data_IF_454527231740
#
_entry.id   IF_454527231740
#
_cell.length_a   1.000
_cell.length_b   1.000
_cell.length_c   1.000
_cell.angle_alpha   90.00
_cell.angle_beta   90.00
_cell.angle_gamma   90.00
#
_symmetry.space_group_name_H-M   'P 1'
#
loop_
_entity.id
_entity.type
_entity.pdbx_description
1 polymer ?
#
# COMPACT_ATOMS: atom_id res chain seq x y z
N UNK A 1 -55.46 -24.20 -14.46
CA UNK A 1 -55.15 -23.16 -13.43
C UNK A 1 -53.91 -22.65 -14.28
N UNK A 2 -54.81 -21.20 -14.60
CA UNK A 2 -52.79 -20.15 -15.08
C UNK A 2 -52.59 -19.44 -14.13
N UNK A 3 -51.03 -19.22 -14.04
CA UNK A 3 -50.57 -19.14 -12.67
C UNK A 3 -49.38 -18.30 -13.72
N UNK A 4 -49.91 -16.92 -13.28
CA UNK A 4 -49.18 -15.89 -13.77
C UNK A 4 -47.54 -15.14 -14.07
N UNK A 5 -47.31 -14.93 -15.01
CA UNK A 5 -46.31 -14.26 -15.68
C UNK A 5 -45.69 -13.18 -14.67
N UNK A 6 -44.87 -12.18 -13.53
CA UNK A 6 -44.27 -11.37 -13.29
C UNK A 6 -43.16 -11.28 -13.72
N UNK A 7 -42.53 -10.62 -14.47
CA UNK A 7 -41.25 -10.02 -15.16
C UNK A 7 -41.33 -8.97 -14.42
N UNK A 8 -41.17 -8.74 -13.23
CA UNK A 8 -40.46 -7.35 -12.77
C UNK A 8 -39.54 -6.45 -13.30
N UNK A 9 -39.75 -5.98 -14.13
CA UNK A 9 -38.71 -4.80 -14.61
C UNK A 9 -38.40 -3.55 -13.90
N UNK A 10 -37.19 -3.86 -12.96
CA UNK A 10 -36.43 -2.97 -12.13
C UNK A 10 -35.13 -1.88 -13.13
N UNK A 11 -35.58 -0.91 -13.29
CA UNK A 11 -35.15 -0.07 -14.10
C UNK A 11 -34.07 0.91 -13.09
N UNK A 12 -33.02 0.68 -13.03
CA UNK A 12 -31.30 1.23 -12.11
C UNK A 12 -30.95 1.84 -13.02
N UNK A 13 -31.30 3.18 -13.24
CA UNK A 13 -30.26 4.28 -13.64
C UNK A 13 -29.69 4.87 -12.68
N UNK A 14 -28.22 4.71 -12.92
CA UNK A 14 -26.78 5.54 -12.27
C UNK A 14 -27.15 5.95 -10.73
N UNK A 15 -26.51 4.87 -9.91
CA UNK A 15 -24.99 5.55 -8.84
C UNK A 15 -24.85 3.98 -7.99
N UNK A 16 -23.25 3.76 -7.78
CA UNK A 16 -23.04 2.54 -7.02
C UNK A 16 -22.53 1.67 -8.28
N UNK A 17 -21.01 1.30 -8.53
CA UNK A 17 -20.18 0.47 -8.69
C UNK A 17 -20.09 -0.52 -7.41
N UNK A 18 -21.11 -1.03 -7.15
CA UNK A 18 -20.86 -2.70 -6.76
C UNK A 18 -21.73 -3.56 -7.11
N UNK A 19 -20.96 -4.21 -8.45
CA UNK A 19 -21.74 -5.88 -9.14
C UNK A 19 -21.31 -6.39 -8.36
N UNK A 20 -22.67 -6.52 -7.21
CA UNK A 20 -22.98 -8.17 -6.78
C UNK A 20 -23.12 -9.24 -7.95
N UNK A 21 -22.44 -9.45 -8.60
CA UNK A 21 -22.67 -10.46 -9.75
C UNK A 21 -23.20 -11.76 -8.54
N UNK A 22 -24.65 -11.85 -8.14
CA UNK A 22 -25.15 -13.16 -7.97
C UNK A 22 -25.22 -13.99 -9.23
N UNK A 23 -24.90 -14.54 -9.20
CA UNK A 23 -24.76 -15.80 -10.79
C UNK A 23 -23.92 -16.94 -10.99
N UNK A 24 -23.65 -17.70 -9.98
CA UNK A 24 -23.57 -19.50 -9.96
C UNK A 24 -22.05 -19.54 -9.79
N UNK A 25 -21.57 -20.69 -9.00
CA UNK A 25 -20.12 -21.06 -9.00
C UNK A 25 -18.85 -19.93 -8.75
N UNK A 26 -18.57 -20.95 -7.50
CA UNK A 26 -17.01 -20.30 -6.99
C UNK A 26 -17.23 -19.43 -6.16
N UNK A 27 -17.62 -18.98 -5.10
CA UNK A 27 -17.96 -17.80 -4.02
C UNK A 27 -17.28 -18.13 -2.84
N UNK A 28 -15.91 -18.61 -2.97
CA UNK A 28 -15.00 -18.54 -2.23
C UNK A 28 -13.53 -18.33 -2.28
N UNK A 29 -12.76 -18.00 -3.50
CA UNK A 29 -12.10 -17.05 -3.74
C UNK A 29 -12.06 -15.88 -4.28
N UNK A 30 -13.13 -15.07 -5.07
CA UNK A 30 -13.30 -14.01 -5.38
C UNK A 30 -13.04 -13.09 -3.91
N UNK A 31 -14.26 -13.35 -3.29
CA UNK A 31 -13.98 -12.39 -1.91
C UNK A 31 -12.95 -12.35 -1.00
N UNK A 32 -12.81 -13.54 -0.84
CA UNK A 32 -11.35 -13.66 -0.13
C UNK A 32 -10.24 -12.97 -0.80
N UNK A 33 -10.07 -13.33 -1.72
CA UNK A 33 -8.91 -12.11 -2.67
C UNK A 33 -8.94 -10.92 -3.03
N UNK A 34 -10.18 -10.48 -3.13
CA UNK A 34 -10.45 -8.96 -3.13
C UNK A 34 -10.40 -8.54 -1.37
N UNK A 35 -10.47 -9.28 -0.55
CA UNK A 35 -10.36 -8.94 1.02
C UNK A 35 -8.74 -8.61 1.12
N UNK A 36 -8.01 -9.98 0.55
CA UNK A 36 -6.78 -9.42 0.69
C UNK A 36 -5.79 -8.53 -0.22
N UNK A 37 -6.26 -8.19 -1.47
CA UNK A 37 -6.28 -7.09 -2.02
C UNK A 37 -5.99 -5.82 -1.40
N UNK A 38 -7.45 -5.70 -0.65
CA UNK A 38 -7.82 -4.47 -0.18
C UNK A 38 -6.88 -4.03 1.41
N UNK A 39 -6.65 -4.81 1.88
CA UNK A 39 -6.11 -4.97 3.30
C UNK A 39 -4.38 -4.63 3.08
N UNK A 40 -4.13 -5.22 1.63
CA UNK A 40 -2.72 -5.18 1.50
C UNK A 40 -2.79 -3.54 0.72
N UNK A 41 -3.08 -3.05 0.04
CA UNK A 41 -3.47 -1.82 -0.77
C UNK A 41 -3.33 -0.58 0.73
N UNK A 42 -3.98 -0.96 1.17
CA UNK A 42 -4.38 0.20 2.69
C UNK A 42 -3.23 -0.24 3.32
N UNK A 43 -2.93 -1.01 3.85
CA UNK A 43 -1.12 -1.61 4.33
C UNK A 43 0.32 -0.53 3.92
N UNK A 44 -0.25 -1.07 2.14
CA UNK A 44 0.99 -0.11 1.78
C UNK A 44 0.43 1.50 1.37
N UNK A 45 -0.21 1.42 1.34
CA UNK A 45 -1.03 3.11 1.46
C UNK A 45 0.08 3.98 3.04
N UNK A 46 -0.75 3.29 3.81
CA UNK A 46 -0.51 3.59 5.71
C UNK A 46 1.25 3.66 6.24
N UNK A 47 1.51 2.53 5.56
CA UNK A 47 3.18 2.39 5.58
C UNK A 47 3.84 3.36 4.72
N UNK A 48 3.56 3.66 3.64
CA UNK A 48 3.43 4.96 2.58
C UNK A 48 3.64 6.52 3.12
N UNK A 49 2.98 6.35 4.44
CA UNK A 49 2.14 7.81 4.93
C UNK A 49 3.59 7.29 6.01
N UNK A 50 3.00 6.59 6.74
CA UNK A 50 4.60 6.33 7.90
C UNK A 50 5.48 6.66 7.35
N UNK A 51 6.83 6.22 6.66
CA UNK A 51 7.76 6.78 5.92
C UNK A 51 8.07 8.20 4.99
N UNK A 52 7.23 8.57 4.64
CA UNK A 52 6.84 9.47 4.07
C UNK A 52 7.62 10.97 5.43
N UNK A 53 6.42 10.43 6.40
CA UNK A 53 6.79 11.36 7.60
C UNK A 53 7.88 11.51 8.55
N UNK A 54 8.51 10.48 8.40
CA UNK A 54 10.10 10.19 8.92
C UNK A 54 10.57 10.83 8.06
N UNK A 55 10.77 10.92 6.32
CA UNK A 55 11.48 11.13 5.58
C UNK A 55 11.21 12.82 6.19
N UNK A 56 10.03 13.50 6.00
CA UNK A 56 9.54 14.88 6.72
C UNK A 56 10.02 15.49 8.16
N UNK A 57 9.80 14.55 8.36
CA UNK A 57 10.69 15.22 10.33
C UNK A 57 11.95 15.16 10.45
N UNK A 58 12.80 13.75 9.83
CA UNK A 58 14.63 13.77 9.58
C UNK A 58 15.01 15.40 8.64
N UNK A 59 14.17 15.67 7.41
CA UNK A 59 14.32 16.62 6.54
C UNK A 59 14.18 17.81 7.13
N UNK A 60 13.49 17.96 7.92
CA UNK A 60 12.99 19.23 8.21
C UNK A 60 14.08 19.88 9.16
N UNK A 61 14.92 18.70 9.89
CA UNK A 61 16.11 19.51 11.10
C UNK A 61 17.25 19.38 10.03
N UNK A 62 17.49 18.46 9.27
CA UNK A 62 19.10 18.10 8.43
C UNK A 62 18.90 19.01 7.28
N UNK A 63 19.89 19.72 6.77
CA UNK A 63 19.81 20.17 5.17
C UNK A 63 20.24 18.63 4.27
N UNK A 64 19.59 18.86 3.25
CA UNK A 64 19.22 17.86 2.03
C UNK A 64 19.90 18.31 1.16
N UNK A 65 21.40 19.18 0.77
CA UNK A 65 21.72 20.07 -0.31
C UNK A 65 22.30 19.11 -1.20
N UNK A 66 23.75 18.59 -0.49
CA UNK A 66 24.75 17.94 -0.79
C UNK A 66 24.43 16.12 -0.59
N UNK A 67 25.25 15.06 -1.20
CA UNK A 67 24.64 13.89 -1.72
C UNK A 67 25.54 13.43 -0.01
N UNK A 68 26.40 13.57 0.71
CA UNK A 68 26.54 13.93 1.96
C UNK A 68 25.71 13.50 2.87
N UNK A 69 24.81 14.70 3.18
CA UNK A 69 23.48 15.04 3.74
C UNK A 69 22.17 14.51 3.65
N UNK A 70 22.12 14.44 2.12
CA UNK A 70 21.12 13.02 2.14
C UNK A 70 21.20 12.04 2.55
N UNK A 71 22.44 11.39 2.52
CA UNK A 71 22.39 9.95 2.97
C UNK A 71 22.53 9.88 4.96
N UNK A 72 23.08 11.39 5.25
CA UNK A 72 22.78 11.37 6.57
C UNK A 72 21.10 11.08 7.13
N UNK A 73 20.21 11.78 5.90
CA UNK A 73 18.63 11.63 6.89
C UNK A 73 18.40 10.47 6.17
N UNK A 74 18.35 10.20 4.91
CA UNK A 74 18.22 8.53 4.48
C UNK A 74 18.56 7.54 6.15
N UNK A 75 19.98 7.51 6.54
CA UNK A 75 20.75 6.87 7.35
C UNK A 75 19.68 6.85 8.90
N UNK A 76 19.28 8.33 9.34
CA UNK A 76 18.76 8.28 10.19
C UNK A 76 17.02 7.54 10.23
N UNK A 77 16.79 7.67 8.83
CA UNK A 77 15.51 7.03 8.72
C UNK A 77 15.25 5.60 8.79
N UNK A 78 16.23 5.09 8.48
CA UNK A 78 16.33 3.53 8.13
C UNK A 78 16.66 3.51 9.60
N UNK A 79 17.50 3.62 10.49
CA UNK A 79 17.95 3.30 11.93
C UNK A 79 16.26 3.66 12.63
N UNK A 80 15.00 4.41 12.21
CA UNK A 80 14.35 4.80 12.95
C UNK A 80 13.58 3.86 12.26
N UNK A 81 13.47 2.56 11.72
CA UNK A 81 12.74 1.69 10.67
C UNK A 81 13.14 0.47 11.39
N UNK A 82 14.69 0.76 11.62
CA UNK A 82 14.77 -1.04 11.90
C UNK A 82 15.06 -0.90 13.87
N UNK A 83 14.82 0.06 14.10
CA UNK A 83 14.57 0.13 16.12
C UNK A 83 13.36 0.39 16.24
N UNK A 84 12.36 0.34 15.23
CA UNK A 84 10.86 0.31 15.87
C UNK A 84 10.65 -1.11 14.17
N UNK A 85 10.55 -2.61 15.57
CA UNK A 85 10.29 -4.48 14.76
C UNK A 85 9.60 -4.43 13.96
N UNK A 86 8.15 -3.42 14.49
CA UNK A 86 6.62 -2.76 14.31
C UNK A 86 6.73 -2.64 12.79
N UNK A 87 7.34 -1.17 12.47
CA UNK A 87 7.29 -0.11 11.49
C UNK A 87 8.39 -1.34 10.30
N UNK A 88 9.26 -1.79 10.75
CA UNK A 88 10.04 -2.72 9.92
C UNK A 88 9.39 -3.96 9.47
N UNK A 89 8.76 -4.49 10.06
CA UNK A 89 7.86 -5.11 9.24
C UNK A 89 6.70 -5.15 8.48
N UNK A 90 6.12 -3.72 8.89
CA UNK A 90 4.76 -3.15 7.78
C UNK A 90 5.77 -2.91 6.52
N UNK A 91 6.81 -2.30 6.72
CA UNK A 91 7.54 -1.51 5.29
C UNK A 91 8.03 -3.11 4.60
N UNK A 92 8.76 -4.18 4.98
CA UNK A 92 8.59 -5.66 4.15
C UNK A 92 7.58 -6.04 3.74
N UNK A 93 6.44 -6.23 4.78
CA UNK A 93 5.03 -6.77 4.06
C UNK A 93 4.15 -5.79 3.38
N UNK A 94 4.72 -4.69 2.77
CA UNK A 94 4.07 -3.65 1.57
C UNK A 94 4.90 -3.41 0.68
N UNK A 95 6.36 -4.00 0.99
CA UNK A 95 7.38 -4.14 -0.36
C UNK A 95 6.89 -5.58 -0.82
N UNK A 96 6.45 -6.05 0.16
CA UNK A 96 6.57 -7.73 -0.36
C UNK A 96 4.67 -7.74 -1.20
N UNK A 97 4.17 -6.84 -0.88
CA UNK A 97 2.36 -6.83 -1.26
C UNK A 97 2.62 -5.96 -2.70
N UNK A 98 3.09 -4.76 -2.66
CA UNK A 98 2.63 -4.01 -3.77
C UNK A 98 3.82 -3.92 -4.51
N UNK A 99 5.46 -4.40 -4.06
CA UNK A 99 6.44 -4.02 -4.31
C UNK A 99 7.12 -2.82 -4.47
N UNK A 100 8.74 -2.49 -4.79
CA UNK A 100 9.44 -0.98 -4.71
C UNK A 100 8.72 0.33 -5.31
N UNK A 101 8.00 -0.09 -7.15
CA UNK A 101 7.71 1.03 -7.71
C UNK A 101 6.37 1.35 -6.83
N UNK A 102 5.60 0.59 -6.14
CA UNK A 102 4.45 0.94 -6.08
C UNK A 102 4.28 1.66 -4.79
N UNK A 103 5.52 1.08 -3.71
CA UNK A 103 5.59 1.23 -2.79
C UNK A 103 6.36 3.65 -3.03
N UNK A 104 7.17 3.56 -4.27
CA UNK A 104 7.52 4.72 -4.19
C UNK A 104 6.59 5.17 -4.79
N UNK A 105 5.66 4.84 -5.57
CA UNK A 105 4.84 6.08 -6.03
C UNK A 105 4.05 6.49 -4.58
N UNK A 106 3.87 5.76 -3.77
CA UNK A 106 2.61 6.00 -2.39
C UNK A 106 3.66 7.06 -1.94
N UNK A 107 4.90 7.58 -2.18
CA UNK A 107 5.59 8.22 -1.24
C UNK A 107 5.79 9.85 -2.00
N UNK A 108 6.14 10.81 -1.48
CA UNK A 108 6.31 12.02 -2.29
C UNK A 108 7.32 12.89 -1.64
N UNK A 109 8.56 12.27 -2.15
CA UNK A 109 9.60 12.58 -1.15
C UNK A 109 10.72 12.40 -1.73
N UNK A 110 12.15 13.43 -2.55
CA UNK A 110 13.02 13.08 -3.42
C UNK A 110 13.85 12.73 -2.76
N UNK A 111 13.90 11.93 -1.66
CA UNK A 111 14.37 10.79 -1.24
C UNK A 111 14.21 9.63 -0.93
N UNK A 112 12.74 9.18 -1.22
CA UNK A 112 12.13 8.00 -1.56
C UNK A 112 13.23 7.03 -2.21
N UNK A 113 14.58 7.36 -3.50
CA UNK A 113 14.26 6.53 -4.19
C UNK A 113 15.73 5.79 -3.63
N UNK A 114 16.26 7.02 -3.01
CA UNK A 114 17.36 6.80 -1.73
C UNK A 114 17.39 5.80 -1.63
N UNK A 115 16.22 6.11 -0.19
CA UNK A 115 16.07 4.90 0.83
C UNK A 115 15.59 3.35 0.03
N UNK A 116 14.59 3.26 -0.76
CA UNK A 116 14.47 1.84 -1.34
C UNK A 116 15.86 1.44 -1.71
N UNK A 117 16.47 1.87 -2.22
CA UNK A 117 18.03 1.48 -2.73
C UNK A 117 18.99 0.70 -1.38
N UNK A 118 18.12 1.19 -0.38
CA UNK A 118 18.44 1.00 1.15
C UNK A 118 18.19 -0.45 1.65
N UNK A 119 16.57 0.10 1.88
CA UNK A 119 15.51 -0.89 2.01
C UNK A 119 15.49 -2.36 1.52
N UNK A 120 15.24 -2.00 0.06
CA UNK A 120 14.86 -3.16 -0.93
C UNK A 120 15.68 -4.64 -0.64
N UNK A 121 16.91 -4.78 -0.21
CA UNK A 121 17.50 -5.94 0.46
C UNK A 121 16.74 -6.58 1.80
N UNK A 122 16.26 -5.87 2.63
CA UNK A 122 15.33 -6.45 3.58
C UNK A 122 14.33 -7.22 2.97
N UNK A 123 13.89 -7.41 1.72
CA UNK A 123 12.64 -8.16 1.31
C UNK A 123 13.73 -10.09 1.23
N UNK A 124 15.23 -9.63 1.12
CA UNK A 124 15.92 -11.15 0.28
C UNK A 124 15.38 -12.13 1.66
N UNK A 125 15.98 -11.39 2.97
CA UNK A 125 16.03 -12.36 4.41
C UNK A 125 14.87 -13.29 4.55
N UNK A 126 14.98 -14.27 3.86
CA UNK A 126 14.08 -15.25 4.18
C UNK A 126 14.94 -16.47 4.42
#
# INVERSE_FOLDING_TARGET
>A
MPGDSNTSNFNISKSVYYANNTGGIAGNSVTADLSIANEHKQTLAETAAEIQQLLDQVSQTNPTTTNKEKMIVVGEVVDKIENNPTLKVKVINSLKAGGVEAFKEAIDHPLVNILMAVIEGWTEVE
#
